data_IF_923390464893
#
_entry.id   IF_923390464893
#
_cell.length_a   1.000
_cell.length_b   1.000
_cell.length_c   1.000
_cell.angle_alpha   90.00
_cell.angle_beta   90.00
_cell.angle_gamma   90.00
#
_symmetry.space_group_name_H-M   'P 1'
#
loop_
_entity.id
_entity.type
_entity.pdbx_description
1 polymer ?
#
# COMPACT_ATOMS: atom_id res chain seq x y z
N UNK A 1 -6.35 2.55 18.63
CA UNK A 1 -6.56 1.89 17.47
C UNK A 1 -7.56 0.97 16.83
N UNK A 2 -8.67 1.01 16.42
CA UNK A 2 -9.82 0.49 16.39
C UNK A 2 -9.34 -1.10 15.72
N UNK A 3 -10.20 -2.01 15.47
CA UNK A 3 -9.86 -3.18 14.64
C UNK A 3 -9.65 -2.26 13.40
N UNK A 4 -10.74 -1.47 12.91
CA UNK A 4 -10.40 -1.34 11.31
C UNK A 4 -9.15 -0.30 11.16
N UNK A 5 -8.61 0.19 11.84
CA UNK A 5 -7.27 1.04 11.65
C UNK A 5 -6.34 -0.21 11.48
N UNK A 6 -6.40 -1.21 12.01
CA UNK A 6 -5.37 -2.32 12.20
C UNK A 6 -5.36 -3.02 11.30
N UNK A 7 -6.43 -3.38 10.89
CA UNK A 7 -6.79 -3.90 9.30
C UNK A 7 -6.47 -2.76 8.06
N UNK A 8 -6.80 -1.34 8.36
CA UNK A 8 -6.01 -0.91 7.13
C UNK A 8 -4.59 -0.56 7.14
N UNK A 9 -4.08 -0.59 8.43
CA UNK A 9 -2.24 -0.91 8.60
C UNK A 9 -2.17 -2.21 7.37
N UNK A 10 -2.71 -3.41 8.13
CA UNK A 10 -2.19 -4.16 7.58
C UNK A 10 -2.24 -4.85 6.21
N UNK A 11 -3.64 -4.27 5.65
CA UNK A 11 -4.02 -3.72 4.26
C UNK A 11 -2.40 -3.18 3.74
N UNK A 12 -2.09 -1.97 4.45
CA UNK A 12 -1.38 -1.25 3.51
C UNK A 12 -0.08 -1.60 3.05
N UNK A 13 0.72 -2.15 4.67
CA UNK A 13 1.87 -3.26 5.01
C UNK A 13 2.16 -4.13 3.59
N UNK A 14 0.86 -4.86 3.51
CA UNK A 14 0.79 -6.15 2.35
C UNK A 14 1.38 -5.35 1.20
N UNK A 15 0.33 -3.77 0.69
CA UNK A 15 0.54 -3.04 -0.38
C UNK A 15 1.63 -3.06 -0.66
N UNK A 16 2.43 -2.37 0.67
CA UNK A 16 4.13 -1.64 0.67
C UNK A 16 4.85 -2.93 0.21
N UNK A 17 4.89 -4.20 1.13
CA UNK A 17 5.58 -5.16 0.50
C UNK A 17 5.39 -6.24 -0.71
N UNK A 18 4.23 -6.26 -1.10
CA UNK A 18 3.72 -6.61 -2.45
C UNK A 18 4.48 -5.57 -3.68
N UNK A 19 4.10 -4.24 -3.72
CA UNK A 19 4.75 -3.61 -4.50
C UNK A 19 6.60 -3.15 -4.43
N UNK A 20 7.27 -3.90 -3.43
CA UNK A 20 8.72 -3.91 -3.43
C UNK A 20 8.96 -5.22 -3.72
N UNK A 21 8.44 -6.44 -3.76
CA UNK A 21 8.70 -7.72 -3.85
C UNK A 21 8.61 -7.67 -5.86
N UNK A 22 7.85 -7.14 -5.95
CA UNK A 22 7.24 -6.98 -7.67
C UNK A 22 8.13 -5.80 -8.35
N UNK A 23 8.82 -5.38 -7.47
CA UNK A 23 10.17 -4.28 -7.90
C UNK A 23 11.45 -5.55 -8.14
N UNK A 24 11.52 -5.89 -6.51
CA UNK A 24 12.82 -6.44 -6.89
C UNK A 24 13.05 -7.76 -7.45
N UNK A 25 11.73 -8.84 -8.15
CA UNK A 25 11.69 -9.63 -8.82
C UNK A 25 11.61 -9.32 -10.41
N UNK A 26 12.11 -8.44 -10.40
CA UNK A 26 11.88 -7.21 -12.22
C UNK A 26 10.61 -7.28 -13.04
N UNK A 27 10.01 -7.37 -12.14
CA UNK A 27 8.56 -7.11 -12.83
C UNK A 27 8.44 -6.23 -14.46
N UNK A 28 7.02 -6.19 -14.95
CA UNK A 28 7.26 -4.82 -16.02
C UNK A 28 7.36 -3.56 -15.37
N UNK A 29 8.20 -2.58 -15.43
CA UNK A 29 8.28 -0.93 -14.62
C UNK A 29 6.80 -0.60 -14.72
N UNK A 30 5.64 -0.80 -15.47
CA UNK A 30 4.17 -0.29 -15.57
C UNK A 30 3.87 -0.94 -14.68
N UNK A 31 3.90 -2.71 -14.21
CA UNK A 31 2.88 -2.59 -13.05
C UNK A 31 3.43 -2.23 -11.63
N UNK A 32 4.64 -2.27 -11.17
CA UNK A 32 5.43 -1.73 -10.11
C UNK A 32 4.96 -0.31 -10.06
N UNK A 33 4.93 0.14 -11.15
CA UNK A 33 4.50 1.52 -11.28
C UNK A 33 2.79 1.46 -11.08
N UNK A 34 2.06 1.09 -11.19
CA UNK A 34 0.49 0.95 -11.11
C UNK A 34 0.48 0.31 -9.66
N UNK A 35 1.22 -0.53 -9.39
CA UNK A 35 1.10 -0.36 -7.41
C UNK A 35 1.67 -0.18 -6.91
N UNK A 36 2.71 0.82 -7.23
CA UNK A 36 3.63 1.87 -6.46
C UNK A 36 2.40 3.02 -6.55
N UNK A 37 1.43 3.46 -7.07
CA UNK A 37 0.61 4.28 -7.58
C UNK A 37 -0.70 3.85 -6.74
N UNK A 38 -0.68 2.90 -6.70
CA UNK A 38 -2.14 2.37 -6.09
C UNK A 38 -1.74 2.23 -4.03
N UNK A 39 -0.52 1.49 -4.14
CA UNK A 39 0.07 1.95 -2.51
C UNK A 39 0.24 3.08 -1.55
N UNK A 40 0.89 4.08 -2.87
CA UNK A 40 0.61 5.65 -2.76
C UNK A 40 -0.68 5.84 -2.23
N UNK A 41 -1.96 5.70 -3.07
CA UNK A 41 -3.11 6.29 -2.70
C UNK A 41 -3.90 6.08 -1.45
N UNK A 42 -3.76 4.34 -1.26
CA UNK A 42 -3.85 3.73 0.15
C UNK A 42 -3.53 4.52 1.07
N UNK A 43 -2.27 4.73 1.09
CA UNK A 43 -1.50 5.46 1.67
C UNK A 43 -1.85 6.79 2.11
N UNK A 44 -2.60 7.47 1.40
CA UNK A 44 -3.46 8.84 1.10
C UNK A 44 -4.68 9.06 2.14
N UNK A 45 -5.46 7.87 2.16
CA UNK A 45 -6.60 7.08 2.51
C UNK A 45 -5.85 6.78 3.83
N UNK A 46 -5.26 6.07 4.27
CA UNK A 46 -5.34 5.36 5.60
C UNK A 46 -4.70 6.76 6.26
N UNK A 47 -3.94 8.14 5.84
CA UNK A 47 -3.27 9.22 6.98
C UNK A 47 -4.73 9.82 6.91
N UNK A 48 -5.44 9.65 5.98
CA UNK A 48 -6.75 10.65 6.44
C UNK A 48 -7.97 10.21 7.25
N UNK A 49 -8.28 8.66 7.21
CA UNK A 49 -8.78 7.86 7.99
C UNK A 49 -8.26 7.75 9.42
N UNK A 50 -6.56 8.04 9.83
CA UNK A 50 -6.08 7.76 11.38
C UNK A 50 -6.22 9.33 11.73
N UNK A 51 -6.11 10.17 10.94
CA UNK A 51 -6.41 11.90 11.57
C UNK A 51 -7.83 12.20 11.65
N UNK A 52 -9.12 11.63 11.11
CA UNK A 52 -10.14 11.70 11.72
C UNK A 52 -10.39 11.28 13.06
#
# INVERSE_FOLDING_TARGET
MSMIELILLCLLATLVITTFLGWHAGNERRDVGLLAGLTALCGVGAATALVV
#
